data_IF_765529448767
#
_entry.id   IF_765529448767
#
_cell.length_a   1.000
_cell.length_b   1.000
_cell.length_c   1.000
_cell.angle_alpha   90.00
_cell.angle_beta   90.00
_cell.angle_gamma   90.00
#
_symmetry.space_group_name_H-M   'P 1'
#
loop_
_entity.id
_entity.type
_entity.pdbx_description
1 polymer ?
#
# COMPACT_ATOMS: atom_id res chain seq x y z
N UNK A 1 14.36 -4.77 15.10
CA UNK A 1 15.18 -3.29 14.90
C UNK A 1 15.97 -3.64 12.95
N UNK A 2 14.89 -2.72 12.41
CA UNK A 2 15.30 -3.11 11.24
C UNK A 2 17.17 -2.88 10.29
N UNK A 3 17.88 -3.57 9.94
CA UNK A 3 19.04 -3.05 9.96
C UNK A 3 18.92 -1.57 8.74
N UNK A 4 20.18 -1.17 8.82
CA UNK A 4 20.51 0.37 7.48
C UNK A 4 20.19 -0.14 6.46
N UNK A 5 21.06 -1.64 6.15
CA UNK A 5 20.76 -1.67 4.75
C UNK A 5 19.62 -2.19 4.33
N UNK A 6 18.40 -2.49 5.32
CA UNK A 6 17.10 -2.90 4.63
C UNK A 6 16.70 -1.55 4.51
N UNK A 7 16.94 -0.68 5.46
CA UNK A 7 15.96 0.69 5.60
C UNK A 7 16.69 1.51 3.80
N UNK A 8 17.47 1.25 3.45
CA UNK A 8 18.15 1.85 2.18
C UNK A 8 17.68 1.51 1.29
N UNK A 9 17.02 0.02 1.07
CA UNK A 9 16.15 -0.53 0.21
C UNK A 9 14.90 0.14 0.46
N UNK A 10 14.56 0.26 1.45
CA UNK A 10 12.59 0.91 1.64
C UNK A 10 13.06 2.66 1.33
N UNK A 11 14.70 3.53 1.45
CA UNK A 11 14.37 4.43 1.21
C UNK A 11 14.41 4.81 -0.75
N UNK A 12 15.07 3.74 -1.43
CA UNK A 12 14.59 3.85 -3.03
C UNK A 12 13.58 3.58 -3.04
N UNK A 13 12.90 2.52 -2.70
CA UNK A 13 11.29 1.94 -3.03
C UNK A 13 10.85 3.33 -3.13
N UNK A 14 10.16 4.05 -1.92
CA UNK A 14 9.65 5.15 -1.25
C UNK A 14 9.95 5.97 -2.57
N UNK A 15 11.39 6.54 -2.86
CA UNK A 15 12.08 7.25 -4.02
C UNK A 15 11.05 7.12 -5.69
N UNK A 16 11.60 5.53 -5.60
CA UNK A 16 10.83 4.93 -7.16
C UNK A 16 9.47 4.76 -7.01
N UNK A 17 8.22 5.29 -6.20
CA UNK A 17 6.85 5.32 -5.81
C UNK A 17 6.53 7.04 -6.39
N UNK A 18 7.74 7.55 -5.90
CA UNK A 18 7.42 9.34 -5.69
C UNK A 18 7.39 9.30 -7.52
N UNK A 19 8.50 8.76 -7.87
CA UNK A 19 9.35 9.60 -9.51
C UNK A 19 8.07 8.69 -10.25
N UNK A 20 7.23 7.60 -9.74
CA UNK A 20 5.98 7.10 -10.26
C UNK A 20 6.99 6.34 -11.62
N UNK A 21 7.68 5.73 -11.28
CA UNK A 21 8.57 4.88 -12.53
C UNK A 21 7.89 3.88 -12.90
N UNK A 22 6.51 3.17 -11.93
CA UNK A 22 6.10 2.28 -12.45
C UNK A 22 5.79 0.90 -11.42
N UNK A 23 4.70 0.59 -10.57
CA UNK A 23 4.67 0.31 -9.34
C UNK A 23 5.52 -1.62 -9.44
N UNK A 24 5.28 -2.00 -10.23
CA UNK A 24 5.87 -3.35 -10.89
C UNK A 24 6.98 -3.28 -10.39
N UNK A 25 8.15 -2.16 -11.52
CA UNK A 25 9.83 -1.94 -11.60
C UNK A 25 9.72 -1.68 -10.27
N UNK A 26 9.30 -0.70 -9.70
CA UNK A 26 9.91 -0.08 -8.29
C UNK A 26 9.91 -1.54 -7.23
N UNK A 27 8.69 -2.45 -7.08
CA UNK A 27 8.26 -3.08 -6.43
C UNK A 27 9.48 -4.48 -6.62
N UNK A 28 9.79 -4.93 -7.96
CA UNK A 28 11.09 -5.53 -8.06
C UNK A 28 12.11 -5.68 -8.35
N UNK A 29 12.57 -4.04 -7.60
CA UNK A 29 13.64 -3.13 -7.67
C UNK A 29 13.93 -3.98 -6.22
N UNK A 30 12.65 -3.42 -5.44
CA UNK A 30 12.96 -3.21 -4.01
C UNK A 30 13.40 -4.76 -3.71
N UNK A 31 12.27 -5.94 -4.18
CA UNK A 31 12.60 -7.24 -3.73
C UNK A 31 14.00 -7.83 -4.04
N UNK A 32 14.94 -7.46 -5.47
CA UNK A 32 16.18 -7.47 -5.39
C UNK A 32 16.93 -7.14 -4.46
N UNK A 33 16.65 -5.85 -4.24
CA UNK A 33 17.55 -4.95 -2.58
C UNK A 33 17.56 -5.87 -1.55
N UNK A 34 16.69 -6.34 -1.30
CA UNK A 34 16.55 -7.33 -0.11
C UNK A 34 16.96 -8.60 0.16
N UNK A 35 16.80 -9.20 -1.25
CA UNK A 35 17.79 -10.37 -1.13
C UNK A 35 18.99 -9.87 -1.46
N UNK A 36 19.75 -9.16 -1.87
CA UNK A 36 20.82 -8.80 -1.95
C UNK A 36 21.59 -8.64 -0.54
N UNK A 37 20.77 -7.46 0.41
CA UNK A 37 20.94 -6.99 1.62
C UNK A 37 20.93 -7.94 2.79
N UNK A 38 19.95 -8.95 2.30
CA UNK A 38 19.86 -9.94 3.89
C UNK A 38 21.11 -11.36 3.11
N UNK A 39 21.53 -11.45 2.16
CA UNK A 39 22.04 -13.18 1.77
C UNK A 39 23.00 -13.22 2.95
N UNK A 40 23.70 -12.75 3.74
CA UNK A 40 24.84 -13.43 4.85
C UNK A 40 23.64 -13.63 6.07
N UNK A 41 22.31 -13.74 6.34
CA UNK A 41 21.68 -13.93 6.88
C UNK A 41 20.42 -14.85 6.50
N UNK A 42 20.41 -15.84 7.22
CA UNK A 42 19.42 -17.22 6.80
C UNK A 42 18.00 -16.68 6.87
N UNK A 43 17.52 -16.52 8.14
CA UNK A 43 16.28 -16.00 8.53
C UNK A 43 15.55 -14.97 7.64
N UNK A 44 16.31 -13.72 7.44
CA UNK A 44 16.22 -12.52 6.95
C UNK A 44 15.92 -12.82 5.12
N UNK A 45 16.81 -13.09 4.89
CA UNK A 45 16.99 -13.85 3.48
C UNK A 45 15.77 -14.55 2.52
N UNK A 46 15.51 -15.93 3.65
CA UNK A 46 14.74 -17.05 3.10
C UNK A 46 13.51 -16.62 3.49
N UNK A 47 13.21 -15.97 4.47
CA UNK A 47 11.99 -15.91 5.07
C UNK A 47 11.31 -14.05 4.84
N UNK A 48 12.23 -13.33 5.98
CA UNK A 48 12.10 -11.70 5.86
C UNK A 48 11.93 -11.34 4.29
N UNK A 49 12.71 -11.31 3.56
CA UNK A 49 13.32 -11.23 2.15
C UNK A 49 11.61 -11.49 1.47
N UNK A 50 11.29 -11.94 1.54
CA UNK A 50 10.53 -13.13 0.66
C UNK A 50 9.12 -12.26 0.87
N UNK A 51 9.07 -12.31 2.07
CA UNK A 51 7.58 -11.47 3.11
C UNK A 51 7.41 -10.32 2.48
N UNK A 52 8.22 -9.72 2.76
CA UNK A 52 8.33 -8.08 2.86
C UNK A 52 8.09 -7.76 1.51
N UNK A 53 8.74 -8.53 0.05
CA UNK A 53 8.50 -8.23 -1.52
C UNK A 53 7.25 -8.36 -1.38
N UNK A 54 6.23 -10.16 -1.38
CA UNK A 54 5.22 -10.17 -1.02
C UNK A 54 4.36 -9.18 -0.92
N UNK A 55 4.16 -8.69 0.26
CA UNK A 55 3.69 -7.71 0.84
C UNK A 55 3.69 -6.32 0.07
N UNK A 56 4.84 -5.71 -0.26
CA UNK A 56 4.67 -4.43 -1.13
C UNK A 56 4.01 -4.74 -2.24
N UNK A 57 3.91 -5.80 -2.84
CA UNK A 57 3.36 -6.28 -4.47
C UNK A 57 2.16 -6.35 -4.33
N UNK A 58 1.86 -6.52 -3.20
CA UNK A 58 -0.29 -7.34 -2.68
C UNK A 58 -0.88 -6.09 -2.16
N UNK A 59 0.07 -5.34 -1.40
CA UNK A 59 -0.83 -4.33 -0.39
C UNK A 59 -0.55 -2.50 -1.19
N UNK A 60 1.19 -2.54 -1.91
CA UNK A 60 1.52 -1.22 -2.10
C UNK A 60 0.88 -0.51 -3.20
N UNK A 61 -0.56 -1.06 -3.91
CA UNK A 61 -0.69 -0.59 -5.13
C UNK A 61 -1.21 1.39 -4.76
N UNK A 62 -2.08 1.40 -3.38
CA UNK A 62 -2.78 2.80 -2.78
C UNK A 62 -1.53 3.47 -2.21
N UNK A 63 0.00 2.63 -2.09
CA UNK A 63 0.85 3.45 -1.47
C UNK A 63 1.56 4.12 -3.19
N UNK A 64 1.52 3.49 -3.82
CA UNK A 64 2.04 4.35 -5.16
C UNK A 64 1.09 4.81 -5.79
N UNK A 65 -0.30 4.99 -5.85
CA UNK A 65 -0.86 5.61 -5.97
C UNK A 65 -0.52 7.19 -5.47
N UNK A 66 -0.66 7.38 -4.01
CA UNK A 66 -0.56 8.08 -3.34
C UNK A 66 0.37 9.04 -2.89
N UNK A 67 1.65 8.18 -3.82
CA UNK A 67 3.31 9.26 -4.13
C UNK A 67 3.20 9.85 -5.32
N UNK A 68 2.13 9.34 -6.20
CA UNK A 68 1.80 10.64 -7.47
C UNK A 68 1.11 11.12 -7.44
N UNK A 69 0.50 11.71 -6.38
CA UNK A 69 -0.35 12.31 -6.15
C UNK A 69 -0.09 13.47 -5.44
N UNK A 70 0.87 14.44 -5.95
CA UNK A 70 1.98 15.54 -5.53
C UNK A 70 0.56 16.82 -5.78
N UNK A 71 -0.23 16.60 -5.96
CA UNK A 71 -1.54 17.71 -6.59
C UNK A 71 -2.24 17.84 -5.45
N UNK A 72 -2.33 17.06 -4.28
CA UNK A 72 -3.45 17.01 -3.13
C UNK A 72 -3.29 18.02 -1.90
N UNK A 73 -2.42 18.55 -1.78
CA UNK A 73 -2.35 19.85 -0.77
C UNK A 73 -2.97 20.75 -1.72
N UNK A 74 -4.25 20.51 -1.83
CA UNK A 74 -5.52 22.01 -1.93
C UNK A 74 -5.74 21.75 -1.16
N UNK A 75 -6.13 23.65 -0.12
CA UNK A 75 -6.36 23.93 0.82
C UNK A 75 -7.85 22.68 1.52
N UNK A 76 -7.93 22.22 2.18
CA UNK A 76 -10.07 21.82 2.46
C UNK A 76 -10.25 22.99 2.92
N UNK A 77 -11.22 23.70 1.75
CA UNK A 77 -12.22 24.67 1.94
C UNK A 77 -13.67 23.78 2.28
N UNK A 78 -13.85 23.96 3.25
CA UNK A 78 -15.37 23.29 2.99
C UNK A 78 -16.25 23.83 2.57
N UNK A 79 -16.89 22.89 2.02
CA UNK A 79 -18.18 23.45 0.60
C UNK A 79 -19.02 22.26 1.07
N UNK A 80 -20.06 22.51 2.16
CA UNK A 80 -21.03 21.50 1.71
C UNK A 80 -21.73 21.16 0.48
N UNK A 81 -21.42 20.14 -0.70
CA UNK A 81 -22.21 20.19 -2.17
C UNK A 81 -23.37 18.98 -1.39
N UNK A 82 -24.82 19.94 -1.67
CA UNK A 82 -26.16 19.82 -2.24
C UNK A 82 -26.58 19.19 -3.04
N UNK A 83 -26.96 17.64 -2.67
CA UNK A 83 -27.16 16.44 -3.39
C UNK A 83 -28.89 16.51 -4.40
N UNK A 84 -28.85 17.36 -4.70
CA UNK A 84 -30.26 17.61 -5.51
C UNK A 84 -30.76 17.41 -7.18
N UNK A 85 -29.36 17.43 -7.82
CA UNK A 85 -29.04 17.11 -9.71
C UNK A 85 -28.64 15.99 -10.21
N UNK A 86 -28.25 14.72 -9.70
CA UNK A 86 -28.17 13.92 -10.72
C UNK A 86 -29.49 13.23 -11.35
N UNK A 87 -29.74 13.75 -12.55
CA UNK A 87 -30.80 13.16 -13.35
C UNK A 87 -30.23 12.01 -14.27
N UNK A 88 -30.90 10.94 -14.56
CA UNK A 88 -30.64 9.82 -15.43
C UNK A 88 -30.38 10.00 -16.73
N UNK A 89 -29.14 9.77 -16.86
CA UNK A 89 -29.00 9.78 -18.94
C UNK A 89 -27.74 8.49 -18.80
N UNK A 90 -27.76 7.90 -19.29
CA UNK A 90 -27.15 6.54 -20.01
C UNK A 90 -26.18 7.22 -21.14
N UNK A 91 -24.31 7.38 -20.86
CA UNK A 91 -23.34 6.56 -21.69
C UNK A 91 -22.59 7.31 -21.43
N UNK A 92 -21.34 6.63 -20.77
CA UNK A 92 -20.23 6.83 -20.35
C UNK A 92 -18.98 5.41 -20.53
N UNK A 93 -17.93 5.63 -21.42
CA UNK A 93 -17.45 4.58 -21.87
C UNK A 93 -16.30 3.94 -20.40
N UNK A 94 -16.28 2.88 -21.22
CA UNK A 94 -15.53 1.30 -19.93
C UNK A 94 -14.50 1.58 -18.83
N UNK A 95 -14.06 3.04 -18.57
CA UNK A 95 -12.73 3.47 -18.01
C UNK A 95 -13.06 4.06 -16.71
N UNK A 96 -14.17 4.40 -16.17
CA UNK A 96 -14.65 4.95 -15.27
C UNK A 96 -14.95 3.73 -13.72
N UNK A 97 -13.69 2.97 -13.57
CA UNK A 97 -13.97 2.40 -12.09
C UNK A 97 -13.88 3.92 -11.00
N UNK A 98 -14.58 4.33 -10.48
CA UNK A 98 -14.87 5.06 -9.54
C UNK A 98 -13.86 4.35 -8.69
N UNK A 99 -12.89 4.59 -8.42
CA UNK A 99 -12.02 4.22 -7.17
C UNK A 99 -12.42 4.53 -5.95
N UNK A 100 -13.53 3.72 -5.51
CA UNK A 100 -14.24 4.39 -3.57
C UNK A 100 -12.60 4.51 -2.97
N UNK A 101 -12.83 5.47 -2.74
CA UNK A 101 -11.79 6.26 -1.90
C UNK A 101 -11.64 5.68 -0.13
N UNK A 102 -11.61 4.25 -0.63
CA UNK A 102 -11.26 3.69 1.04
C UNK A 102 -10.67 3.47 1.79
N UNK A 103 -10.52 5.20 2.52
CA UNK A 103 -9.15 5.41 3.42
C UNK A 103 -8.90 4.03 4.61
N UNK A 104 -8.48 2.85 4.19
CA UNK A 104 -7.78 1.96 4.97
C UNK A 104 -7.10 2.84 6.09
N UNK A 105 -6.35 3.82 6.15
CA UNK A 105 -5.28 4.37 6.89
C UNK A 105 -6.29 5.17 8.16
N UNK A 106 -7.28 5.84 7.70
CA UNK A 106 -8.43 6.22 8.81
C UNK A 106 -8.98 5.12 9.70
N UNK A 107 -9.16 4.20 8.65
CA UNK A 107 -9.97 2.74 9.86
C UNK A 107 -8.58 2.29 10.87
N UNK A 108 -7.97 2.20 10.40
CA UNK A 108 -6.18 1.33 11.04
C UNK A 108 -6.36 2.51 12.03
N UNK A 109 -5.99 3.83 11.83
CA UNK A 109 -5.77 5.22 12.74
C UNK A 109 -7.38 4.98 13.96
N UNK A 110 -8.47 4.63 13.51
CA UNK A 110 -9.30 4.38 14.50
C UNK A 110 -9.57 3.55 15.14
N UNK A 111 -8.62 2.09 14.66
CA UNK A 111 -8.95 1.10 15.48
C UNK A 111 -6.99 1.38 16.06
N UNK A 112 -6.31 2.05 16.06
CA UNK A 112 -5.29 1.66 17.13
C UNK A 112 -5.28 2.79 18.02
N UNK A 113 -6.53 4.14 17.90
CA UNK A 113 -7.12 5.02 19.26
C UNK A 113 -7.76 3.84 20.13
N UNK A 114 -8.63 3.13 19.55
CA UNK A 114 -9.71 2.47 20.77
C UNK A 114 -9.00 1.20 21.27
N UNK A 115 -8.29 1.14 22.16
CA UNK A 115 -7.44 0.50 23.05
C UNK A 115 -8.87 -0.73 23.08
N UNK A 116 -9.60 -1.59 22.41
CA UNK A 116 -10.64 -2.40 22.86
C UNK A 116 -10.19 -3.81 22.62
N UNK A 117 -10.02 -4.87 23.14
CA UNK A 117 -9.24 -6.03 22.88
C UNK A 117 -9.64 -6.42 21.47
N UNK A 118 -8.87 -7.00 20.77
CA UNK A 118 -8.93 -7.23 19.50
C UNK A 118 -9.93 -8.52 19.55
N UNK A 119 -10.98 -8.57 19.22
CA UNK A 119 -12.13 -9.66 18.82
C UNK A 119 -11.31 -10.36 17.46
N UNK A 120 -11.02 -11.95 17.83
CA UNK A 120 -10.71 -12.97 16.92
C UNK A 120 -10.90 -12.93 15.91
N UNK A 121 -10.05 -12.31 15.02
CA UNK A 121 -9.96 -12.23 13.65
C UNK A 121 -9.12 -13.21 12.80
N UNK A 122 -9.55 -14.30 11.78
CA UNK A 122 -8.74 -14.45 11.49
C UNK A 122 -7.33 -14.05 10.79
N UNK A 123 -6.10 -14.14 11.26
CA UNK A 123 -5.31 -13.38 10.93
C UNK A 123 -4.80 -13.91 9.34
N UNK A 124 -5.37 -12.32 8.52
CA UNK A 124 -5.33 -12.44 7.54
C UNK A 124 -4.10 -13.21 6.63
N UNK A 125 -2.75 -12.79 7.38
CA UNK A 125 -1.21 -13.39 6.78
C UNK A 125 -1.39 -14.55 7.46
N UNK A 126 -1.67 -15.42 8.05
CA UNK A 126 -2.14 -16.70 8.36
C UNK A 126 -3.11 -17.19 7.02
N UNK A 127 -4.53 -16.63 6.71
CA UNK A 127 -4.30 -17.04 5.50
C UNK A 127 -3.86 -17.08 4.20
N UNK A 128 -3.39 -15.88 4.01
CA UNK A 128 -2.21 -15.97 2.87
C UNK A 128 -1.15 -16.82 2.77
N UNK A 129 -0.82 -17.01 3.92
CA UNK A 129 0.26 -17.99 4.43
C UNK A 129 0.16 -19.75 4.20
N UNK A 130 -1.07 -19.98 4.27
CA UNK A 130 -1.35 -21.33 3.95
C UNK A 130 -2.00 -21.41 2.38
N UNK A 131 -2.43 -20.26 1.79
CA UNK A 131 -3.05 -20.68 0.21
C UNK A 131 -1.78 -20.19 -0.70
N UNK A 132 -0.27 -19.97 -0.33
CA UNK A 132 0.90 -20.22 -1.14
C UNK A 132 1.40 -21.46 -1.30
N UNK A 133 0.81 -22.44 -1.30
CA UNK A 133 1.17 -23.60 -1.83
C UNK A 133 0.86 -24.54 -2.50
#
# INVERSE_FOLDING_TARGET
FISENVNQCCVYHDKCYDDQHGRKYCDDTFCSCLEQVTRGYKVCHDENSVLFCSMVRQFGAHAYLRAGNHTGAVLVEETEVDLSHIGNSTNFDKDDVAVLDFDYETLVRANDTNGKPIREGTDLLEVLVKTAK
#
